data_IF_140299179364
#
_entry.id   IF_140299179364
#
_cell.length_a   1.000
_cell.length_b   1.000
_cell.length_c   1.000
_cell.angle_alpha   90.00
_cell.angle_beta   90.00
_cell.angle_gamma   90.00
#
_symmetry.space_group_name_H-M   'P 1'
#
loop_
_entity.id
_entity.type
_entity.pdbx_description
1 polymer ?
#
# COMPACT_ATOMS: atom_id res chain seq x y z
N UNK A 1 12.20 5.53 -6.40
CA UNK A 1 10.91 6.00 -6.76
C UNK A 1 10.88 5.15 -8.11
N UNK A 2 11.76 4.91 -8.72
CA UNK A 2 10.94 3.73 -10.10
C UNK A 2 10.40 2.86 -10.31
N UNK A 3 10.13 2.19 -9.50
CA UNK A 3 9.11 0.96 -9.17
C UNK A 3 7.55 2.08 -9.26
N UNK A 4 7.64 2.75 -8.60
CA UNK A 4 6.58 4.11 -7.76
C UNK A 4 5.88 4.75 -8.80
N UNK A 5 7.16 5.26 -10.37
CA UNK A 5 6.83 6.43 -11.24
C UNK A 5 6.56 5.37 -11.88
N UNK A 6 6.66 4.18 -12.86
CA UNK A 6 6.13 3.16 -13.80
C UNK A 6 4.66 2.87 -13.48
N UNK A 7 3.80 2.94 -12.26
CA UNK A 7 2.94 1.94 -11.61
C UNK A 7 2.21 3.56 -11.67
N UNK A 8 2.38 4.64 -10.85
CA UNK A 8 1.18 5.75 -11.07
C UNK A 8 1.40 6.64 -12.27
N UNK A 9 0.80 6.93 -12.78
CA UNK A 9 0.78 7.89 -13.20
C UNK A 9 1.50 9.06 -13.07
N UNK A 10 2.29 10.53 -13.79
CA UNK A 10 2.76 11.02 -13.14
C UNK A 10 2.44 12.08 -12.13
N UNK A 11 0.95 12.17 -11.77
CA UNK A 11 -0.27 13.56 -11.55
C UNK A 11 -0.98 12.15 -10.13
N UNK A 12 -0.58 10.94 -10.53
CA UNK A 12 -1.23 10.07 -9.69
C UNK A 12 -1.95 10.19 -8.21
N UNK A 13 -2.81 9.84 -7.76
CA UNK A 13 -3.10 10.14 -6.12
C UNK A 13 -3.29 8.95 -5.51
N UNK A 14 -3.72 9.11 -4.24
CA UNK A 14 -3.86 8.31 -3.24
C UNK A 14 -4.82 8.71 -2.10
N UNK A 15 -5.91 8.07 -1.58
CA UNK A 15 -6.01 7.96 -0.18
C UNK A 15 -6.15 6.92 0.65
N UNK A 16 -4.98 6.90 1.76
CA UNK A 16 -4.83 6.06 2.84
C UNK A 16 -5.42 6.90 3.59
N UNK A 17 -6.32 7.66 4.15
CA UNK A 17 -6.47 7.86 5.40
C UNK A 17 -7.33 6.73 6.17
N UNK A 18 -7.56 6.10 5.51
CA UNK A 18 -8.64 4.74 6.36
C UNK A 18 -7.49 3.99 7.06
N UNK A 19 -6.08 3.73 7.05
CA UNK A 19 -4.85 3.48 7.84
C UNK A 19 -4.31 4.68 8.43
N UNK A 20 -4.53 5.90 8.66
CA UNK A 20 -4.13 7.30 9.11
C UNK A 20 -2.78 7.54 8.30
N UNK A 21 -3.33 7.15 7.31
CA UNK A 21 -2.20 7.60 6.22
C UNK A 21 -2.21 8.92 5.70
N UNK A 22 -1.98 9.12 4.56
CA UNK A 22 -1.61 11.26 3.47
C UNK A 22 -3.21 10.73 2.52
N UNK A 23 -3.48 11.65 2.20
CA UNK A 23 -4.27 12.10 1.34
C UNK A 23 -3.40 12.83 0.36
N UNK A 24 -3.30 12.46 -0.75
CA UNK A 24 -2.37 13.16 -1.56
C UNK A 24 -1.89 12.82 -2.93
N UNK A 25 -0.88 13.19 -3.46
CA UNK A 25 0.35 12.11 -4.40
C UNK A 25 0.94 10.91 -3.75
N UNK A 26 1.01 10.03 -4.83
CA UNK A 26 1.56 8.89 -4.34
C UNK A 26 3.01 9.22 -4.16
N UNK A 27 3.54 10.07 -4.01
CA UNK A 27 4.85 10.29 -3.66
C UNK A 27 4.71 10.81 -2.29
N UNK A 28 3.75 11.66 -1.52
CA UNK A 28 3.54 11.63 -0.31
C UNK A 28 3.52 10.68 0.31
N UNK A 29 3.10 9.06 -0.54
CA UNK A 29 2.81 8.06 0.12
C UNK A 29 4.08 7.44 0.50
N UNK A 30 4.19 7.71 -0.72
CA UNK A 30 5.90 6.99 -0.43
C UNK A 30 7.14 7.23 0.55
N UNK A 31 6.99 8.88 0.88
CA UNK A 31 7.36 9.63 1.72
C UNK A 31 6.89 9.07 3.22
N UNK A 32 6.08 8.82 3.32
CA UNK A 32 4.82 8.40 4.47
C UNK A 32 5.29 7.11 5.25
N UNK A 33 5.37 6.38 4.10
CA UNK A 33 5.84 4.87 4.35
C UNK A 33 7.38 4.96 4.47
N UNK A 34 7.97 5.62 4.14
CA UNK A 34 9.84 4.97 3.81
C UNK A 34 9.95 6.00 4.76
N UNK A 35 9.93 7.36 5.05
CA UNK A 35 10.27 8.44 5.37
C UNK A 35 11.40 9.00 4.74
N UNK A 36 11.97 10.03 4.91
CA UNK A 36 12.40 10.90 4.11
C UNK A 36 14.35 11.36 4.45
N UNK A 37 15.24 10.27 5.15
CA UNK A 37 16.19 10.16 5.67
C UNK A 37 16.31 11.02 7.07
N UNK A 38 15.56 11.67 7.38
CA UNK A 38 15.60 12.49 8.58
C UNK A 38 14.81 11.78 9.74
N UNK A 39 13.31 11.68 8.92
CA UNK A 39 12.30 11.32 9.87
C UNK A 39 11.96 9.54 9.39
N UNK A 40 11.86 8.39 10.77
CA UNK A 40 10.93 7.29 9.66
C UNK A 40 10.25 7.16 9.72
N UNK A 41 9.43 6.59 8.83
CA UNK A 41 8.26 6.61 7.89
C UNK A 41 7.29 5.16 8.55
N UNK A 42 6.41 5.43 8.46
CA UNK A 42 5.14 3.95 8.87
C UNK A 42 5.41 2.95 8.90
N UNK A 43 6.24 2.53 7.80
CA UNK A 43 7.05 1.04 7.31
C UNK A 43 8.32 0.93 8.03
N UNK A 44 8.63 1.53 8.91
CA UNK A 44 10.51 1.45 9.53
C UNK A 44 9.97 0.95 10.52
N UNK A 45 8.94 0.24 11.48
CA UNK A 45 9.28 -0.44 12.57
C UNK A 45 9.00 -2.11 11.60
N UNK A 46 8.45 -2.38 10.70
CA UNK A 46 9.27 -3.72 10.08
C UNK A 46 9.99 -4.03 9.31
N UNK A 47 10.40 -5.80 9.48
CA UNK A 47 11.53 -5.95 8.91
C UNK A 47 11.25 -6.73 7.65
N UNK A 48 10.03 -7.21 7.47
CA UNK A 48 9.76 -7.57 6.17
C UNK A 48 7.94 -7.61 5.83
N UNK A 49 7.59 -7.35 5.18
CA UNK A 49 6.14 -7.17 4.36
C UNK A 49 5.90 -8.35 3.65
N UNK A 50 4.47 -8.60 3.41
CA UNK A 50 4.34 -9.68 1.87
C UNK A 50 2.29 -9.00 1.71
N UNK A 51 2.25 -8.49 0.55
CA UNK A 51 0.70 -8.15 0.24
C UNK A 51 0.41 -8.75 -0.57
N UNK A 52 -0.42 -10.00 -0.25
CA UNK A 52 -1.22 -10.65 -1.35
C UNK A 52 -2.45 -10.64 -1.57
N UNK A 53 -3.11 -10.47 -3.09
CA UNK A 53 -3.69 -10.04 -3.66
C UNK A 53 -4.49 -10.97 -4.21
N UNK A 54 -5.71 -10.79 -3.97
CA UNK A 54 -6.90 -11.54 -5.18
C UNK A 54 -7.07 -11.32 -6.21
N UNK A 55 -7.71 -12.09 -7.41
CA UNK A 55 -8.01 -11.19 -8.08
C UNK A 55 -8.83 -10.40 -8.48
N UNK A 56 -8.50 -9.87 -9.13
CA UNK A 56 -9.16 -8.54 -9.47
C UNK A 56 -10.18 -8.46 -10.26
N UNK A 57 -11.23 -7.52 -9.88
CA UNK A 57 -12.68 -7.28 -10.67
C UNK A 57 -12.33 -5.75 -11.43
N UNK A 58 -12.20 -5.80 -12.64
CA UNK A 58 -11.52 -4.75 -13.58
C UNK A 58 -12.49 -4.50 -14.75
N UNK A 59 -12.93 -3.49 -14.72
CA UNK A 59 -13.84 -2.57 -15.62
C UNK A 59 -12.73 -1.99 -16.96
N UNK A 60 -13.02 -1.90 -18.16
CA UNK A 60 -12.69 -1.43 -18.86
C UNK A 60 -13.02 -0.61 -19.90
N UNK A 61 -12.80 1.14 -19.74
CA UNK A 61 -13.35 2.18 -20.92
C UNK A 61 -12.62 2.60 -21.85
N UNK A 62 -11.99 2.04 -23.32
CA UNK A 62 -11.12 2.91 -23.77
C UNK A 62 -9.84 3.03 -23.24
N UNK A 63 -9.27 3.86 -22.85
CA UNK A 63 -7.73 4.48 -22.43
C UNK A 63 -8.51 4.29 -20.92
N UNK A 64 -9.29 4.50 -20.11
CA UNK A 64 -9.92 4.12 -18.46
C UNK A 64 -10.20 2.71 -18.41
N UNK A 65 -9.52 2.79 -17.14
CA UNK A 65 -9.99 1.26 -16.12
C UNK A 65 -10.79 1.58 -14.49
N UNK A 66 -11.56 0.53 -14.13
CA UNK A 66 -11.88 0.88 -12.73
C UNK A 66 -11.02 -0.39 -12.21
N UNK A 67 -10.68 -0.92 -11.12
CA UNK A 67 -10.16 -2.12 -10.80
C UNK A 67 -10.69 -1.88 -9.33
N UNK A 68 -11.58 -3.02 -8.46
CA UNK A 68 -10.94 -3.42 -7.24
C UNK A 68 -10.35 -4.77 -7.08
N UNK A 69 -9.56 -4.50 -6.22
CA UNK A 69 -8.46 -5.73 -5.88
C UNK A 69 -8.27 -5.93 -3.94
N UNK A 70 -8.91 -7.02 -3.94
CA UNK A 70 -8.82 -7.10 -2.42
C UNK A 70 -7.48 -7.63 -1.94
N UNK A 71 -7.11 -7.56 -0.44
CA UNK A 71 -5.65 -7.74 -0.12
C UNK A 71 -5.67 -8.80 1.36
N UNK A 72 -5.05 -9.56 1.36
CA UNK A 72 -4.44 -9.97 2.80
C UNK A 72 -2.83 -9.32 2.78
N UNK A 73 -2.63 -8.42 3.82
CA UNK A 73 -0.72 -7.89 4.07
C UNK A 73 -0.71 -8.33 5.59
N UNK A 74 0.47 -9.28 5.10
CA UNK A 74 1.46 -9.14 6.62
C UNK A 74 2.63 -8.61 6.84
N UNK A 75 2.80 -8.39 8.05
CA UNK A 75 3.84 -7.29 8.49
C UNK A 75 4.59 -7.90 9.48
N UNK A 76 5.74 -8.31 9.59
CA UNK A 76 7.18 -8.59 10.68
C UNK A 76 7.76 -7.29 11.08
N UNK A 77 7.18 -7.05 12.78
CA UNK A 77 8.01 -6.09 13.37
C UNK A 77 9.22 -6.55 13.57
N UNK A 78 10.36 -5.76 13.64
CA UNK A 78 11.60 -5.68 13.93
C UNK A 78 12.31 -5.93 15.39
N UNK A 79 12.69 -7.13 16.10
CA UNK A 79 13.40 -7.69 16.92
C UNK A 79 13.83 -6.96 17.88
N UNK A 80 15.00 -5.86 17.41
CA UNK A 80 15.37 -4.72 18.09
C UNK A 80 14.28 -3.61 18.83
N UNK A 81 13.45 -3.07 18.13
CA UNK A 81 12.43 -2.14 18.88
C UNK A 81 11.76 -2.19 20.09
N UNK A 82 11.55 -3.61 21.24
CA UNK A 82 10.71 -4.26 21.58
C UNK A 82 9.24 -4.43 20.93
N UNK A 83 9.26 -3.71 19.27
CA UNK A 83 8.04 -3.96 18.83
C UNK A 83 7.61 -5.33 18.19
N UNK A 84 8.44 -6.52 19.01
CA UNK A 84 7.85 -7.99 18.56
C UNK A 84 6.44 -8.62 17.96
N UNK A 85 5.81 -7.83 17.40
CA UNK A 85 4.57 -7.65 16.80
C UNK A 85 4.64 -8.10 15.24
N UNK A 86 3.75 -8.94 14.71
CA UNK A 86 3.37 -9.35 13.36
C UNK A 86 1.92 -8.39 13.43
N UNK A 87 1.72 -7.74 11.99
CA UNK A 87 0.45 -6.70 11.82
C UNK A 87 -0.46 -7.00 10.63
N UNK A 88 -1.20 -8.31 11.14
CA UNK A 88 -2.04 -7.97 9.60
C UNK A 88 -3.10 -7.41 9.16
N UNK A 89 -3.32 -7.04 8.03
CA UNK A 89 -4.25 -6.12 7.61
C UNK A 89 -4.88 -6.80 6.64
N UNK A 90 -6.20 -6.43 6.48
CA UNK A 90 -7.24 -6.95 5.27
C UNK A 90 -7.91 -5.70 4.52
N UNK A 91 -8.66 -5.23 3.37
CA UNK A 91 -8.94 -4.51 3.01
C UNK A 91 -9.13 -4.82 1.17
N UNK A 92 -9.40 -3.61 0.78
CA UNK A 92 -9.47 -3.38 -1.28
C UNK A 92 -8.19 -2.42 -1.44
N UNK A 93 -7.47 -1.99 -2.28
CA UNK A 93 -7.97 -1.27 -3.31
C UNK A 93 -8.58 -1.04 -4.17
N UNK A 94 -9.20 0.05 -4.46
CA UNK A 94 -10.18 0.90 -5.25
C UNK A 94 -8.93 1.68 -6.44
N UNK A 95 -8.94 1.15 -7.39
CA UNK A 95 -8.26 2.10 -7.95
C UNK A 95 -8.43 2.37 -9.77
N UNK A 96 -8.72 3.47 -9.70
CA UNK A 96 -8.56 4.10 -11.12
C UNK A 96 -7.28 4.18 -12.28
N UNK A 97 -7.57 3.85 -13.74
CA UNK A 97 -6.28 3.79 -14.73
C UNK A 97 -6.24 4.34 -16.01
N UNK A 98 -5.17 5.11 -15.94
CA UNK A 98 -5.68 5.47 -17.07
C UNK A 98 -4.25 4.56 -18.38
N UNK A 99 -4.75 4.54 -19.14
CA UNK A 99 -3.93 3.95 -20.61
C UNK A 99 -2.39 4.80 -21.07
N UNK A 100 -1.18 4.58 -20.87
CA UNK A 100 -0.16 5.72 -21.82
C UNK A 100 0.55 5.04 -22.54
N UNK A 101 0.84 5.12 -23.93
CA UNK A 101 2.24 5.07 -24.66
C UNK A 101 2.60 4.14 -24.14
N UNK A 102 2.91 3.62 -22.94
CA UNK A 102 3.76 2.67 -21.84
C UNK A 102 3.19 2.13 -21.22
N UNK A 103 2.05 1.73 -21.39
CA UNK A 103 0.88 1.08 -20.49
C UNK A 103 0.27 1.95 -19.72
N UNK A 104 -0.37 0.70 -18.70
CA UNK A 104 -1.58 1.34 -17.76
C UNK A 104 -0.78 1.87 -16.77
N UNK A 105 -1.73 2.68 -15.81
CA UNK A 105 -0.79 3.31 -14.95
C UNK A 105 -2.00 3.57 -13.94
N UNK A 106 -1.48 3.37 -12.44
CA UNK A 106 -2.94 4.28 -11.24
C UNK A 106 -2.74 5.46 -11.71
N UNK A 107 -4.16 5.89 -12.08
CA UNK A 107 -4.26 7.85 -11.59
C UNK A 107 -4.86 7.87 -10.17
N UNK A 108 -5.52 7.17 -9.83
CA UNK A 108 -6.06 7.10 -8.71
C UNK A 108 -6.31 6.15 -7.67
N UNK A 109 -5.76 5.75 -6.26
CA UNK A 109 -5.89 4.71 -5.64
C UNK A 109 -6.27 5.51 -4.24
N UNK A 110 -7.98 4.65 -3.96
CA UNK A 110 -8.03 4.52 -2.65
C UNK A 110 -8.29 3.33 -1.76
N UNK A 111 -7.82 3.14 -0.27
CA UNK A 111 -7.54 2.14 0.54
C UNK A 111 -8.94 2.35 1.01
N UNK A 112 -9.65 0.77 1.22
CA UNK A 112 -9.81 0.81 2.16
C UNK A 112 -9.97 -0.30 2.92
N UNK A 113 -10.29 -0.20 4.27
CA UNK A 113 -9.87 -1.22 5.94
C UNK A 113 -10.52 -2.19 6.30
N UNK A 114 -10.32 -3.53 6.09
CA UNK A 114 -11.26 -4.01 6.79
C UNK A 114 -11.18 -4.50 8.29
N UNK A 115 -10.12 -4.95 8.12
CA UNK A 115 -9.33 -4.92 9.68
C UNK A 115 -7.89 -5.11 9.71
N UNK A 116 -7.64 -4.55 10.78
CA UNK A 116 -5.88 -4.33 11.02
C UNK A 116 -5.62 -5.23 12.33
N UNK A 117 -5.11 -5.79 12.89
CA UNK A 117 -4.76 -6.67 14.06
C UNK A 117 -3.41 -6.77 14.42
N UNK A 118 -2.53 -6.56 15.16
CA UNK A 118 -1.37 -6.78 16.01
C UNK A 118 -1.39 -8.43 16.35
N UNK A 119 -1.06 -9.02 16.53
CA UNK A 119 -0.36 -10.63 16.65
C UNK A 119 0.71 -10.56 16.94
N UNK A 120 1.04 -11.23 18.78
CA UNK A 120 2.27 -11.59 19.32
C UNK A 120 2.70 -12.82 18.45
N UNK A 121 4.12 -12.15 18.58
CA UNK A 121 5.29 -13.32 17.64
C UNK A 121 4.98 -14.55 19.65
N UNK A 122 4.72 -15.51 18.97
CA UNK A 122 4.71 -17.29 19.46
C UNK A 122 6.04 -17.22 20.18
N UNK A 123 6.30 -16.85 21.59
CA UNK A 123 7.47 -17.68 22.11
C UNK A 123 7.70 -19.25 21.95
N UNK A 124 8.62 -19.18 21.18
CA UNK A 124 8.77 -21.03 20.89
C UNK A 124 9.38 -21.41 22.08
N UNK A 125 9.50 -22.28 22.84
CA UNK A 125 10.14 -22.86 24.23
C UNK A 125 11.43 -23.26 23.43
#
# INVERSE_FOLDING_TARGET
MEQWDITFAKDGTVDYSAAGGTKGSYRDLAKWMRGDGSTSGSMSGFSNWQHMLSLPIVTLTGDSAQARTDFFATHRGKKENDFNVHYNASGAFHDEFVRTPEGWRIQSRRLEVYFGDPLQIAKMG
#
